data_IF_758699634144
#
_entry.id   IF_758699634144
#
_cell.length_a   1.000
_cell.length_b   1.000
_cell.length_c   1.000
_cell.angle_alpha   90.00
_cell.angle_beta   90.00
_cell.angle_gamma   90.00
#
_symmetry.space_group_name_H-M   'P 1'
#
loop_
_entity.id
_entity.type
_entity.pdbx_description
1 polymer ?
#
# COMPACT_ATOMS: atom_id res chain seq x y z
N UNK A 1 5.15 3.11 -11.04
CA UNK A 1 6.42 2.30 -9.90
C UNK A 1 5.00 2.69 -8.53
N UNK A 2 4.84 2.14 -7.53
CA UNK A 2 4.27 2.05 -6.59
C UNK A 2 5.04 1.14 -5.70
N UNK A 3 5.59 1.58 -4.89
CA UNK A 3 6.31 0.78 -3.83
C UNK A 3 5.72 0.66 -2.45
N UNK A 4 4.87 -0.32 -1.99
CA UNK A 4 4.14 -0.34 -1.07
C UNK A 4 4.48 -1.36 -0.43
N UNK A 5 4.70 -0.87 1.02
CA UNK A 5 5.34 -1.53 2.51
C UNK A 5 3.31 -1.59 3.23
N UNK A 6 3.21 -2.23 3.57
CA UNK A 6 2.34 -2.93 4.18
C UNK A 6 2.63 -3.38 5.69
N UNK A 7 2.79 -2.38 6.84
CA UNK A 7 3.01 -3.10 8.30
C UNK A 7 1.88 -3.43 8.95
N UNK A 8 2.08 -4.80 9.45
CA UNK A 8 1.15 -5.60 10.19
C UNK A 8 1.89 -5.38 11.94
N UNK A 9 0.46 -5.27 12.61
CA UNK A 9 1.10 -5.95 14.01
C UNK A 9 1.22 -7.26 13.79
N UNK A 10 2.17 -7.98 14.47
CA UNK A 10 2.26 -8.90 14.44
C UNK A 10 1.16 -10.02 14.96
N UNK A 11 0.70 -9.82 15.98
CA UNK A 11 -0.27 -11.07 16.32
C UNK A 11 -1.80 -10.69 15.51
N UNK A 12 -1.65 -9.40 15.10
CA UNK A 12 -2.78 -9.37 13.50
C UNK A 12 -2.19 -10.00 12.32
N UNK A 13 -1.12 -10.11 12.13
CA UNK A 13 -0.55 -10.77 11.05
C UNK A 13 -0.81 -11.99 10.87
N UNK A 14 -0.30 -12.98 12.15
CA UNK A 14 -0.49 -14.44 12.04
C UNK A 14 -2.06 -14.64 12.09
N UNK A 15 -2.98 -13.88 12.92
CA UNK A 15 -4.51 -14.44 12.72
C UNK A 15 -5.05 -13.96 10.95
N UNK A 16 -4.49 -12.66 10.44
CA UNK A 16 -4.94 -12.44 9.19
C UNK A 16 -4.18 -12.77 7.87
N UNK A 17 -3.20 -13.61 7.98
CA UNK A 17 -2.58 -13.76 7.15
C UNK A 17 -2.82 -14.62 6.02
N UNK A 18 -3.92 -15.48 5.89
CA UNK A 18 -4.80 -15.61 4.48
C UNK A 18 -5.49 -14.38 4.00
N UNK A 19 -6.16 -14.15 5.07
CA UNK A 19 -7.07 -12.41 4.19
C UNK A 19 -6.16 -11.36 3.47
N UNK A 20 -5.09 -11.01 4.35
CA UNK A 20 -3.86 -10.25 3.99
C UNK A 20 -3.73 -10.80 2.40
N UNK A 21 -2.89 -11.92 3.03
CA UNK A 21 -2.45 -12.74 1.60
C UNK A 21 -3.16 -12.45 0.20
N UNK A 22 -4.34 -13.23 0.36
CA UNK A 22 -6.00 -13.15 -1.06
C UNK A 22 -6.00 -11.49 -1.13
N UNK A 23 -5.91 -10.64 -0.43
CA UNK A 23 -6.36 -9.50 -0.59
C UNK A 23 -5.29 -8.66 -1.70
N UNK A 24 -3.88 -9.46 -1.84
CA UNK A 24 -2.63 -8.61 -2.60
C UNK A 24 -3.09 -8.62 -3.53
N UNK A 25 -3.00 -9.67 -4.46
CA UNK A 25 -3.67 -9.75 -6.27
C UNK A 25 -4.63 -8.72 -6.11
N UNK A 26 -6.00 -8.15 -5.81
CA UNK A 26 -7.09 -7.28 -6.05
C UNK A 26 -6.64 -5.90 -5.52
N UNK A 27 -5.76 -5.60 -4.95
CA UNK A 27 -4.67 -4.53 -4.36
C UNK A 27 -3.81 -4.20 -5.78
N UNK A 28 -3.06 -4.90 -5.98
CA UNK A 28 -2.29 -4.76 -6.96
C UNK A 28 -3.01 -4.38 -8.41
N UNK A 29 -3.80 -5.42 -8.64
CA UNK A 29 -5.04 -5.19 -10.19
C UNK A 29 -5.03 -3.29 -9.91
N UNK A 30 -5.74 -3.27 -8.69
CA UNK A 30 -6.32 -1.90 -8.73
C UNK A 30 -5.36 -0.56 -8.69
N UNK A 31 -4.15 -1.00 -8.09
CA UNK A 31 -2.88 -0.08 -8.17
C UNK A 31 -2.36 0.13 -9.54
N UNK A 32 -2.40 -1.03 -9.99
CA UNK A 32 -1.62 -0.72 -11.96
C UNK A 32 -2.82 0.32 -12.70
N UNK A 33 -4.11 0.19 -12.26
CA UNK A 33 -5.09 0.86 -13.25
C UNK A 33 -5.84 1.81 -12.92
N UNK A 34 -5.45 2.41 -11.82
CA UNK A 34 -5.88 3.83 -10.51
C UNK A 34 -4.24 4.63 -10.94
N UNK A 35 -3.17 4.35 -10.72
CA UNK A 35 -1.94 4.88 -11.07
C UNK A 35 -1.49 4.99 -12.48
N UNK A 36 -1.72 4.08 -13.54
CA UNK A 36 -1.83 3.34 -14.37
C UNK A 36 -0.13 3.11 -14.66
N UNK A 37 0.00 1.99 -14.25
CA UNK A 37 1.34 1.36 -14.51
C UNK A 37 1.25 -0.19 -14.19
N UNK A 38 2.58 -0.45 -15.28
CA UNK A 38 2.41 -1.95 -15.53
C UNK A 38 2.46 -2.79 -14.20
N UNK A 39 2.28 -4.28 -14.33
CA UNK A 39 2.50 -5.07 -12.88
C UNK A 39 4.33 -5.41 -12.77
N UNK A 40 5.00 -4.92 -14.02
CA UNK A 40 6.47 -5.38 -13.49
C UNK A 40 6.93 -3.58 -12.94
N UNK A 41 6.23 -2.45 -13.12
CA UNK A 41 6.45 -1.50 -12.42
C UNK A 41 5.91 -1.89 -10.34
N UNK A 42 5.36 -2.67 -10.38
CA UNK A 42 4.57 -2.44 -8.85
C UNK A 42 5.75 -3.68 -8.03
N UNK A 43 6.16 -3.18 -6.78
CA UNK A 43 6.45 -3.85 -5.58
C UNK A 43 5.86 -3.50 -4.11
N UNK A 44 5.15 -4.92 -3.82
CA UNK A 44 4.33 -5.09 -2.83
C UNK A 44 5.18 -5.98 -1.57
N UNK A 45 4.75 -5.60 -0.52
CA UNK A 45 5.75 -6.32 0.83
C UNK A 45 4.85 -6.23 2.24
N UNK A 46 4.32 -7.20 2.36
CA UNK A 46 3.58 -7.10 4.05
C UNK A 46 4.40 -7.67 4.76
N UNK A 47 4.67 -6.60 6.15
CA UNK A 47 6.02 -7.45 6.97
C UNK A 47 4.77 -7.41 8.43
N UNK A 48 5.22 -8.30 9.24
CA UNK A 48 4.87 -8.53 10.86
C UNK A 48 6.00 -7.21 11.24
N UNK A 49 5.26 -6.17 12.36
CA UNK A 49 5.98 -5.31 13.29
C UNK A 49 5.60 -5.39 14.77
N UNK A 50 5.78 -4.98 15.57
CA UNK A 50 5.62 -5.08 17.27
C UNK A 50 4.76 -3.20 17.04
N UNK A 51 4.04 -3.01 17.22
CA UNK A 51 3.12 -1.89 16.90
C UNK A 51 3.04 -1.26 18.68
N UNK A 52 2.59 -0.19 18.89
CA UNK A 52 1.90 0.27 19.94
C UNK A 52 0.36 0.17 20.28
N UNK A 53 -0.37 -0.68 20.94
CA UNK A 53 -1.85 -0.80 20.99
C UNK A 53 -3.12 0.51 20.53
N UNK A 54 -2.40 1.86 21.10
CA UNK A 54 -3.05 2.69 20.90
C UNK A 54 -2.93 3.69 19.51
N UNK A 55 -2.29 3.12 18.50
CA UNK A 55 -1.61 3.11 17.38
C UNK A 55 -2.07 2.45 16.45
N UNK A 56 -2.56 2.97 14.86
CA UNK A 56 -3.12 1.88 14.08
C UNK A 56 -2.07 0.82 14.00
N UNK A 57 -2.79 -0.51 13.35
CA UNK A 57 -2.05 -2.10 14.07
C UNK A 57 -1.84 -2.19 12.87
N UNK A 58 -2.39 -1.62 11.77
CA UNK A 58 -2.32 -1.79 10.09
C UNK A 58 -1.68 -0.41 9.41
N UNK A 59 -0.32 -0.27 8.65
CA UNK A 59 0.12 0.83 8.60
C UNK A 59 0.54 0.45 6.63
N UNK A 60 0.03 1.53 6.07
CA UNK A 60 1.00 1.48 4.85
C UNK A 60 1.72 2.79 4.50
N UNK A 61 2.85 2.62 4.32
CA UNK A 61 3.84 3.59 3.26
C UNK A 61 3.62 3.26 1.76
N UNK A 62 3.11 4.31 0.74
CA UNK A 62 3.42 3.50 -0.31
C UNK A 62 4.29 5.23 -1.29
N UNK A 63 4.83 4.50 -1.59
CA UNK A 63 5.73 5.51 -2.73
C UNK A 63 6.02 5.43 -3.78
N UNK A 64 5.09 6.82 -4.64
CA UNK A 64 4.84 6.89 -5.98
C UNK A 64 5.96 7.98 -6.63
N UNK A 65 5.93 7.30 -8.29
CA UNK A 65 6.92 8.53 -8.83
C UNK A 65 5.78 9.55 -9.49
N UNK A 66 6.17 11.00 -9.61
CA UNK A 66 4.96 11.96 -10.03
C UNK A 66 4.59 11.56 -11.39
N UNK A 67 3.42 12.26 -12.05
CA UNK A 67 3.18 11.99 -13.20
C UNK A 67 1.96 12.58 -13.17
N UNK A 68 1.95 13.62 -14.47
CA UNK A 68 0.76 14.29 -14.56
C UNK A 68 -0.84 14.42 -13.78
N UNK A 69 -1.64 13.01 -14.51
CA UNK A 69 -2.32 12.38 -14.35
C UNK A 69 -2.55 11.98 -12.64
N UNK A 70 -1.63 11.68 -11.95
CA UNK A 70 -1.50 10.95 -10.52
C UNK A 70 -1.43 12.57 -9.72
N UNK A 71 -2.80 13.35 -9.57
CA UNK A 71 -3.19 14.52 -8.85
C UNK A 71 -3.62 14.10 -7.33
N UNK A 72 -3.05 15.21 -6.73
CA UNK A 72 -4.13 15.19 -5.24
C UNK A 72 -4.63 14.30 -5.02
N UNK A 73 -5.96 14.53 -5.80
CA UNK A 73 -7.25 14.12 -5.77
C UNK A 73 -7.23 12.72 -5.76
N UNK A 74 -6.52 12.41 -7.63
CA UNK A 74 -7.04 11.05 -7.78
C UNK A 74 -6.02 10.05 -6.79
N UNK A 75 -4.74 10.24 -6.15
CA UNK A 75 -3.70 9.54 -5.48
C UNK A 75 -4.81 9.50 -4.02
N UNK A 76 -5.65 10.64 -3.74
CA UNK A 76 -6.20 10.31 -2.45
C UNK A 76 -7.48 9.47 -2.38
N UNK A 77 -7.89 9.08 -3.78
CA UNK A 77 -8.73 8.16 -4.35
C UNK A 77 -8.03 6.71 -4.03
N UNK A 78 -7.35 6.67 -4.65
CA UNK A 78 -6.28 5.41 -4.84
C UNK A 78 -5.91 4.84 -3.01
N UNK A 79 -5.62 6.04 -2.07
CA UNK A 79 -5.61 5.49 -0.57
C UNK A 79 -6.64 5.67 -0.06
N UNK A 80 -7.66 5.78 -0.64
CA UNK A 80 -9.64 5.47 0.19
C UNK A 80 -9.35 4.10 -0.27
N UNK A 81 -9.55 3.44 -1.49
CA UNK A 81 -9.16 2.34 -2.19
C UNK A 81 -8.93 1.16 -1.22
N UNK A 82 -7.96 1.47 -1.35
CA UNK A 82 -6.36 0.61 -1.06
C UNK A 82 -6.59 0.59 0.80
N UNK A 83 -6.91 1.53 1.74
CA UNK A 83 -7.58 1.74 3.56
C UNK A 83 -9.07 0.86 3.19
N UNK A 84 -9.87 1.05 2.26
CA UNK A 84 -10.93 0.26 2.17
C UNK A 84 -11.04 -1.76 2.27
N UNK A 85 -9.87 -1.53 1.05
CA UNK A 85 -9.79 -3.13 0.76
C UNK A 85 -8.77 -3.63 1.95
N UNK A 86 -7.70 -3.44 2.74
CA UNK A 86 -6.79 -3.93 3.72
C UNK A 86 -7.24 -3.68 5.25
N UNK A 87 -8.78 -2.90 4.89
CA UNK A 87 -9.51 -2.78 6.32
C UNK A 87 -11.05 -4.11 6.17
N UNK A 88 -10.83 -4.23 4.89
CA UNK A 88 -11.75 -5.29 4.70
C UNK A 88 -10.59 -6.94 5.33
N UNK A 89 -9.43 -6.65 4.70
CA UNK A 89 -8.89 -7.84 4.78
C UNK A 89 -8.53 -8.13 6.59
N UNK A 90 -7.79 -7.04 7.47
CA UNK A 90 -7.39 -7.16 8.58
C UNK A 90 -8.66 -6.69 9.90
N UNK A 91 -10.01 -6.43 9.58
CA UNK A 91 -10.51 -5.98 10.62
C UNK A 91 -10.48 -5.11 11.19
N UNK A 92 -9.43 -3.94 11.18
CA UNK A 92 -8.98 -2.98 11.75
C UNK A 92 -8.60 -1.54 11.17
N UNK A 93 -8.69 -0.68 11.50
CA UNK A 93 -8.39 0.76 10.79
C UNK A 93 -6.79 0.73 10.47
N UNK A 94 -6.74 1.20 9.16
CA UNK A 94 -5.34 1.27 8.61
C UNK A 94 -4.97 2.54 8.10
N UNK A 95 -3.70 2.80 8.44
CA UNK A 95 -3.08 3.92 8.18
C UNK A 95 -2.60 4.36 7.00
N UNK A 96 -2.96 5.26 6.14
CA UNK A 96 -2.39 5.06 5.11
C UNK A 96 -0.90 6.64 4.76
N UNK A 97 0.31 6.38 4.15
CA UNK A 97 0.98 7.64 4.03
C UNK A 97 1.76 7.41 2.53
N UNK A 98 1.25 8.43 1.87
CA UNK A 98 1.82 8.60 0.51
C UNK A 98 3.10 9.52 0.32
N UNK A 99 4.10 9.22 -0.27
CA UNK A 99 5.68 10.04 -0.68
C UNK A 99 5.30 9.98 -1.99
N UNK A 100 5.74 11.25 -2.76
CA UNK A 100 6.30 11.14 -4.01
C UNK A 100 7.25 11.09 -4.30
N UNK A 101 8.52 10.82 -4.76
CA UNK A 101 10.01 10.06 -5.29
C UNK A 101 10.40 11.32 -5.95
N UNK A 102 11.25 11.72 -5.92
CA UNK A 102 12.16 12.32 -6.91
C UNK A 102 12.67 11.30 -8.28
N UNK A 103 12.01 12.06 -9.59
CA UNK A 103 12.62 11.23 -10.71
C UNK A 103 13.84 11.22 -11.01
N UNK A 104 14.56 12.65 -11.24
CA UNK A 104 15.80 12.65 -10.73
C UNK A 104 17.02 11.65 -10.11
N UNK A 105 16.74 11.13 -8.82
CA UNK A 105 17.61 10.66 -8.19
C UNK A 105 16.99 8.94 -7.80
N UNK A 106 15.74 9.07 -8.12
CA UNK A 106 15.33 7.31 -7.73
C UNK A 106 15.63 6.53 -8.97
N UNK A 107 16.91 5.97 -8.95
CA UNK A 107 17.09 4.41 -9.65
C UNK A 107 16.53 2.71 -8.87
N UNK A 108 16.43 2.35 -9.91
CA UNK A 108 15.51 1.15 -9.72
C UNK A 108 16.01 0.05 -11.23
N UNK A 109 16.94 -0.90 -10.90
CA UNK A 109 17.32 -2.28 -11.13
C UNK A 109 16.08 -3.38 -11.23
N UNK A 110 15.61 -3.76 -12.06
CA UNK A 110 14.71 -4.63 -11.93
C UNK A 110 14.62 -5.64 -12.97
#
# INVERSE_FOLDING_TARGET
>A
MPNVKIYVEETLFADHRTALTTALKPIRDMLCADLKVDIAACQFAVLPVMAMPDLPLVNVEMFILPRPERTREAVLAVCQNLRNMLQAASGVHVAIRVSHLDPATYIALK
#
